data_IF_688755002869
#
_entry.id   IF_688755002869
#
_cell.length_a   1.000
_cell.length_b   1.000
_cell.length_c   1.000
_cell.angle_alpha   90.00
_cell.angle_beta   90.00
_cell.angle_gamma   90.00
#
_symmetry.space_group_name_H-M   'P 1'
#
loop_
_entity.id
_entity.type
_entity.pdbx_description
1 polymer ?
#
# COMPACT_ATOMS: atom_id res chain seq x y z
N UNK A 1 8.18 7.68 35.45
CA UNK A 1 6.82 6.91 34.52
C UNK A 1 6.86 6.43 33.47
N UNK A 2 6.91 5.49 33.21
CA UNK A 2 7.00 4.19 31.29
C UNK A 2 5.44 4.91 30.95
N UNK A 3 5.73 5.90 29.43
CA UNK A 3 4.10 6.17 29.59
C UNK A 3 3.58 5.06 28.74
N UNK A 4 2.44 4.77 28.87
CA UNK A 4 1.74 3.13 28.64
C UNK A 4 0.25 3.47 27.73
N UNK A 5 -0.21 3.81 26.67
CA UNK A 5 -1.23 3.98 26.35
C UNK A 5 -2.13 2.97 26.95
N UNK A 6 -3.54 2.48 26.70
CA UNK A 6 -4.16 1.77 26.58
C UNK A 6 -5.31 1.83 25.31
N UNK A 7 -5.56 3.20 25.73
CA UNK A 7 -7.12 3.43 24.68
C UNK A 7 -6.65 4.44 24.17
N UNK A 8 -7.59 5.09 23.11
CA UNK A 8 -7.71 6.22 22.33
C UNK A 8 -7.41 7.75 23.32
N UNK A 9 -8.61 7.15 24.42
CA UNK A 9 -8.99 8.02 25.25
C UNK A 9 -7.69 8.75 26.65
N UNK A 10 -6.76 7.34 26.58
CA UNK A 10 -5.36 7.65 27.18
C UNK A 10 -4.37 8.85 26.25
N UNK A 11 -4.41 9.28 25.21
CA UNK A 11 -3.26 9.75 24.18
C UNK A 11 -3.96 10.60 23.37
N UNK A 12 -5.21 11.02 23.12
CA UNK A 12 -6.13 11.78 22.57
C UNK A 12 -7.31 12.54 22.97
N UNK A 13 -7.15 13.97 22.63
CA UNK A 13 -8.21 14.85 23.60
C UNK A 13 -9.93 14.67 23.14
N UNK A 14 -10.88 14.80 23.56
CA UNK A 14 -12.09 14.36 23.21
C UNK A 14 -12.24 15.04 21.91
N UNK A 15 -12.06 15.90 21.61
CA UNK A 15 -12.26 17.03 20.45
C UNK A 15 -11.77 16.09 19.07
N UNK A 16 -10.58 15.48 19.18
CA UNK A 16 -10.20 14.61 18.22
C UNK A 16 -10.36 13.27 18.04
N UNK A 17 -10.43 12.48 19.33
CA UNK A 17 -11.32 11.50 19.41
C UNK A 17 -12.68 11.48 18.80
N UNK A 18 -13.70 12.81 18.82
CA UNK A 18 -14.79 12.91 17.97
C UNK A 18 -14.72 12.92 16.70
N UNK A 19 -13.84 13.43 16.17
CA UNK A 19 -13.45 13.70 14.75
C UNK A 19 -13.05 12.88 14.21
N UNK A 20 -12.61 11.58 15.13
CA UNK A 20 -12.15 9.75 14.13
C UNK A 20 -13.24 9.24 14.22
N UNK A 21 -14.22 9.24 15.33
CA UNK A 21 -15.57 8.96 15.13
C UNK A 21 -16.24 8.94 14.36
N UNK A 22 -15.91 10.17 13.35
CA UNK A 22 -16.57 11.04 12.05
C UNK A 22 -16.19 10.52 10.66
N UNK A 23 -14.98 9.75 10.92
CA UNK A 23 -14.48 9.30 9.41
C UNK A 23 -15.19 7.97 9.25
N UNK A 24 -15.24 7.64 7.97
CA UNK A 24 -16.66 6.45 8.07
C UNK A 24 -16.27 5.24 8.08
N UNK A 25 -14.44 5.30 7.52
CA UNK A 25 -13.87 4.40 7.59
C UNK A 25 -13.52 3.38 8.57
N UNK A 26 -12.66 4.87 9.68
CA UNK A 26 -12.33 4.44 11.09
C UNK A 26 -13.46 4.10 11.59
N UNK A 27 -14.67 4.96 11.76
CA UNK A 27 -16.44 4.34 12.59
C UNK A 27 -16.38 2.84 12.13
N UNK A 28 -16.23 2.48 10.93
CA UNK A 28 -16.37 1.00 10.25
C UNK A 28 -15.62 -0.26 11.21
N UNK A 29 -14.34 0.35 10.86
CA UNK A 29 -13.31 -0.24 11.50
C UNK A 29 -13.32 -1.18 13.09
N UNK A 30 -13.90 0.12 13.75
CA UNK A 30 -13.49 0.20 15.23
C UNK A 30 -15.04 -0.42 15.55
N UNK A 31 -16.27 -0.31 14.66
CA UNK A 31 -17.55 -0.47 15.09
C UNK A 31 -17.17 -2.71 14.49
N UNK A 32 -16.36 -2.86 13.76
CA UNK A 32 -16.50 -3.70 13.60
C UNK A 32 -15.66 -5.26 14.73
N UNK A 33 -14.31 -4.13 15.18
CA UNK A 33 -13.66 -4.40 16.17
C UNK A 33 -14.42 -4.99 17.51
N UNK A 34 -15.68 -4.30 17.68
CA UNK A 34 -16.46 -4.39 18.90
C UNK A 34 -16.23 -2.56 19.48
N UNK A 35 -15.99 -1.58 19.19
CA UNK A 35 -15.89 -0.55 19.91
C UNK A 35 -17.07 0.06 19.84
N UNK A 36 -17.61 0.65 21.28
CA UNK A 36 -18.80 1.24 21.22
C UNK A 36 -18.31 2.71 21.24
N UNK A 37 -19.37 3.52 20.57
CA UNK A 37 -19.37 4.86 20.66
C UNK A 37 -19.82 5.80 21.68
N UNK A 38 -18.65 6.02 22.55
CA UNK A 38 -19.08 6.94 24.05
C UNK A 38 -18.13 5.71 25.19
N UNK A 39 -17.59 4.66 25.10
CA UNK A 39 -17.16 3.93 25.64
C UNK A 39 -15.76 4.22 25.24
N UNK A 40 -14.33 3.82 25.90
CA UNK A 40 -13.22 3.48 25.90
C UNK A 40 -12.57 2.77 24.68
N UNK A 41 -11.97 3.42 23.52
CA UNK A 41 -11.70 2.41 22.28
C UNK A 41 -10.03 2.36 22.60
N UNK A 42 -10.30 0.61 22.59
CA UNK A 42 -8.72 -0.32 22.28
C UNK A 42 -8.16 0.96 21.39
N UNK A 43 -6.47 0.99 21.57
CA UNK A 43 -5.25 1.03 20.46
C UNK A 43 -5.00 -0.22 20.07
N UNK A 44 -5.08 -0.65 18.61
CA UNK A 44 -4.33 -2.07 18.12
C UNK A 44 -3.25 -2.15 18.99
N UNK A 45 -2.87 -3.48 18.78
CA UNK A 45 -1.23 -3.92 19.62
C UNK A 45 -0.99 -4.91 18.66
N UNK A 46 0.67 -4.61 18.17
CA UNK A 46 1.27 -5.64 17.79
C UNK A 46 1.77 -7.03 18.34
N UNK A 47 2.28 -8.10 17.59
CA UNK A 47 2.76 -8.95 18.68
C UNK A 47 3.51 -8.95 20.39
N UNK A 48 4.75 -7.42 19.97
CA UNK A 48 5.04 -7.39 21.09
C UNK A 48 4.43 -6.92 22.25
N UNK A 49 3.01 -6.74 21.64
CA UNK A 49 2.46 -5.57 22.48
C UNK A 49 2.25 -4.30 22.83
N UNK A 50 3.06 -3.89 21.77
CA UNK A 50 3.11 -2.46 21.43
C UNK A 50 1.92 -2.05 21.33
N UNK A 51 1.48 -0.59 21.10
CA UNK A 51 0.45 0.62 20.63
C UNK A 51 0.69 0.89 19.26
N UNK A 52 -0.01 0.53 18.39
CA UNK A 52 0.11 1.10 17.17
C UNK A 52 -1.14 1.60 16.29
N UNK A 53 -0.99 2.32 15.58
CA UNK A 53 -2.52 3.17 14.78
C UNK A 53 -2.50 1.96 13.61
N UNK A 54 -3.48 1.81 13.00
CA UNK A 54 -3.78 0.70 11.94
C UNK A 54 -3.78 2.08 10.60
N UNK A 55 -3.43 1.35 9.48
CA UNK A 55 -3.38 2.46 8.06
C UNK A 55 -4.50 3.40 8.06
N UNK A 56 -5.54 3.19 8.30
CA UNK A 56 -7.07 3.70 8.48
C UNK A 56 -7.10 4.52 9.19
N UNK A 57 -6.43 4.48 10.85
CA UNK A 57 -6.60 5.51 11.60
C UNK A 57 -5.34 6.16 11.62
N UNK A 58 -4.01 5.95 10.80
CA UNK A 58 -2.89 6.77 10.80
C UNK A 58 -3.55 7.68 9.53
N UNK A 59 -4.17 7.41 8.16
CA UNK A 59 -4.63 8.04 7.43
C UNK A 59 -5.43 9.30 8.11
N UNK A 60 -6.49 8.74 8.85
CA UNK A 60 -7.63 9.21 9.60
C UNK A 60 -6.92 11.00 10.27
N UNK A 61 -5.97 10.11 11.66
CA UNK A 61 -5.15 11.23 12.01
C UNK A 61 -4.65 12.03 11.12
N UNK A 62 -3.99 11.79 10.10
CA UNK A 62 -3.39 12.58 8.92
C UNK A 62 -4.20 13.82 8.23
N UNK A 63 -5.39 13.01 8.03
CA UNK A 63 -6.49 14.09 7.27
C UNK A 63 -7.15 14.82 8.27
N UNK A 64 -7.05 14.62 9.18
CA UNK A 64 -8.02 15.86 10.17
C UNK A 64 -6.93 16.78 10.47
N UNK A 65 -5.94 16.60 11.01
CA UNK A 65 -4.73 17.40 11.00
C UNK A 65 -3.84 18.04 9.82
N UNK A 66 -3.93 17.58 8.42
CA UNK A 66 -4.31 18.51 7.97
C UNK A 66 -4.95 19.53 7.09
N UNK A 67 -6.21 18.77 7.12
CA UNK A 67 -7.48 19.71 6.74
C UNK A 67 -7.52 20.84 7.76
N UNK A 68 -7.59 20.72 9.05
CA UNK A 68 -7.51 21.79 10.23
C UNK A 68 -6.60 23.09 10.23
N UNK A 69 -5.02 22.69 9.65
CA UNK A 69 -4.08 23.39 9.72
C UNK A 69 -3.00 23.29 8.40
N UNK A 70 -3.25 22.62 7.75
CA UNK A 70 -2.12 22.73 6.47
C UNK A 70 -3.30 22.63 5.26
N UNK A 71 -4.33 22.88 5.00
CA UNK A 71 -5.26 23.21 3.91
C UNK A 71 -4.61 23.03 2.29
N UNK A 72 -4.54 22.06 1.52
CA UNK A 72 -3.83 22.30 0.38
C UNK A 72 -2.51 22.18 0.14
N UNK A 73 -1.81 22.01 0.95
CA UNK A 73 -0.38 22.19 1.28
C UNK A 73 0.35 21.50 1.76
N UNK A 74 -0.12 19.68 1.81
CA UNK A 74 0.75 18.57 2.18
C UNK A 74 -0.41 17.28 1.42
N UNK A 75 0.83 16.76 0.91
CA UNK A 75 -0.02 15.33 0.38
C UNK A 75 -0.37 14.60 1.79
N UNK A 76 -1.18 14.17 2.18
CA UNK A 76 -1.31 13.20 3.31
C UNK A 76 -1.15 12.01 3.46
N UNK A 77 -0.23 11.37 2.26
CA UNK A 77 0.09 10.45 2.08
C UNK A 77 1.53 10.40 2.43
N UNK A 78 2.31 11.36 2.06
CA UNK A 78 3.66 11.83 2.06
C UNK A 78 3.78 11.72 3.95
N UNK A 79 2.89 12.05 5.06
CA UNK A 79 2.88 12.13 6.13
C UNK A 79 2.65 10.81 6.39
N UNK A 80 1.54 9.81 5.90
CA UNK A 80 1.29 8.14 6.23
C UNK A 80 3.04 7.69 5.88
N UNK A 81 3.27 7.64 4.55
CA UNK A 81 4.50 6.99 4.50
C UNK A 81 5.85 6.94 5.60
N UNK A 82 5.55 8.76 5.79
CA UNK A 82 6.81 8.96 6.43
C UNK A 82 6.71 8.50 7.99
N UNK A 83 5.27 8.44 8.35
CA UNK A 83 5.29 7.56 9.85
C UNK A 83 5.28 5.98 9.72
N UNK A 84 5.26 5.62 8.43
CA UNK A 84 5.36 3.57 8.24
C UNK A 84 6.99 3.92 8.42
N UNK A 85 7.59 4.34 7.66
CA UNK A 85 8.79 4.50 7.68
C UNK A 85 9.70 4.54 9.19
N UNK A 86 9.11 5.24 9.66
CA UNK A 86 9.95 6.17 11.02
C UNK A 86 9.42 5.74 12.32
N UNK A 87 8.57 4.52 12.60
CA UNK A 87 7.88 3.95 13.72
C UNK A 87 7.12 3.14 13.18
N UNK A 88 6.85 2.00 12.25
CA UNK A 88 5.70 1.39 11.85
C UNK A 88 4.22 1.54 12.55
N UNK A 89 4.05 3.15 12.57
CA UNK A 89 3.12 3.16 13.19
C UNK A 89 2.69 3.36 14.96
N UNK A 90 3.93 2.86 15.54
CA UNK A 90 4.17 2.87 16.77
C UNK A 90 4.22 4.04 17.54
N UNK A 91 3.00 4.07 18.02
CA UNK A 91 3.04 5.61 19.35
C UNK A 91 4.26 6.00 20.22
N UNK A 92 4.81 4.90 20.95
CA UNK A 92 5.73 4.99 22.17
C UNK A 92 6.72 4.45 21.26
N UNK A 93 7.24 4.36 20.21
CA UNK A 93 8.78 4.23 19.35
C UNK A 93 9.35 5.41 19.90
N UNK A 94 10.85 5.30 20.52
CA UNK A 94 11.75 6.15 21.01
C UNK A 94 13.51 5.64 20.22
N UNK A 95 14.05 6.79 19.49
CA UNK A 95 14.94 6.35 18.72
C UNK A 95 16.06 7.32 19.14
N UNK A 96 17.43 7.04 19.48
CA UNK A 96 18.53 7.75 19.70
C UNK A 96 19.61 7.70 18.47
N UNK A 97 19.33 9.08 17.91
CA UNK A 97 20.28 9.52 16.52
C UNK A 97 22.25 8.95 17.35
N UNK A 98 22.38 8.20 16.05
CA UNK A 98 24.02 7.41 15.99
C UNK A 98 25.02 8.53 17.02
N UNK A 99 24.20 9.87 16.11
CA UNK A 99 26.05 11.15 15.90
C UNK A 99 25.62 12.36 17.13
N UNK A 100 24.14 12.14 17.51
CA UNK A 100 24.10 13.68 18.42
C UNK A 100 23.38 13.12 20.07
N UNK A 101 23.37 11.98 20.30
CA UNK A 101 22.30 11.32 21.33
C UNK A 101 21.10 11.45 21.57
N UNK A 102 20.95 12.35 20.61
CA UNK A 102 19.10 13.35 20.64
C UNK A 102 18.16 11.96 20.29
N UNK A 103 17.12 11.84 21.37
CA UNK A 103 16.22 11.22 21.13
C UNK A 103 14.85 11.89 20.20
N UNK A 104 14.63 10.87 19.24
CA UNK A 104 13.05 10.97 18.35
C UNK A 104 12.43 10.38 19.17
N UNK A 105 10.90 10.75 19.02
CA UNK A 105 9.87 10.15 20.04
C UNK A 105 8.75 10.04 18.76
N UNK A 106 8.13 8.68 18.96
CA UNK A 106 6.73 8.48 18.14
C UNK A 106 6.07 8.66 16.66
N UNK A 107 5.43 8.10 16.15
CA UNK A 107 4.59 7.85 15.27
C UNK A 107 5.47 8.83 13.77
N UNK A 108 6.07 10.22 14.17
CA UNK A 108 6.89 10.94 12.78
C UNK A 108 8.38 10.88 13.21
N UNK A 109 8.71 10.42 14.45
CA UNK A 109 9.77 10.53 15.03
C UNK A 109 10.68 11.71 14.93
N UNK A 110 9.97 12.91 15.85
CA UNK A 110 10.39 14.39 15.86
C UNK A 110 11.20 14.09 16.77
N UNK A 111 12.17 15.50 16.74
CA UNK A 111 13.18 15.89 17.50
C UNK A 111 12.41 16.79 18.83
N UNK A 112 12.16 16.17 20.26
CA UNK A 112 11.26 17.48 21.08
C UNK A 112 12.04 18.84 20.60
N UNK A 113 13.34 19.15 20.42
CA UNK A 113 13.55 20.51 20.14
C UNK A 113 13.18 21.15 18.96
N UNK A 114 13.02 19.95 17.65
CA UNK A 114 12.26 20.84 16.55
C UNK A 114 11.14 20.94 16.90
N UNK A 115 9.98 20.01 17.51
CA UNK A 115 8.88 20.67 18.21
C UNK A 115 8.41 21.82 18.24
N UNK A 116 9.98 21.85 19.52
CA UNK A 116 9.75 23.18 20.01
C UNK A 116 10.32 24.32 18.94
N UNK A 117 11.06 24.19 18.36
CA UNK A 117 11.43 25.43 16.92
C UNK A 117 9.95 25.92 16.36
N UNK A 118 9.67 24.51 16.18
CA UNK A 118 8.48 24.77 15.19
C UNK A 118 7.86 25.78 16.04
N UNK A 119 6.98 25.23 17.36
CA UNK A 119 6.16 26.46 18.18
C UNK A 119 6.44 27.40 18.54
N UNK A 120 7.43 27.44 19.22
CA UNK A 120 8.03 29.08 19.62
C UNK A 120 8.67 30.16 18.33
N UNK A 121 9.46 29.41 17.18
CA UNK A 121 9.95 30.37 16.44
C UNK A 121 8.68 30.27 14.87
N UNK A 122 8.44 29.60 15.02
CA UNK A 122 7.78 29.96 13.36
C UNK A 122 5.93 29.33 13.37
N UNK A 123 5.58 29.54 15.22
CA UNK A 123 3.91 29.45 15.21
C UNK A 123 3.19 28.46 15.26
N UNK A 124 3.53 27.24 14.70
CA UNK A 124 2.92 26.00 15.36
C UNK A 124 2.24 25.83 16.41
N UNK A 125 1.25 26.42 17.17
CA UNK A 125 1.05 26.29 18.20
C UNK A 125 -0.49 25.89 18.12
N UNK A 126 -1.20 25.05 17.63
CA UNK A 126 -2.14 24.25 17.21
C UNK A 126 -2.55 22.65 18.62
N UNK A 127 -0.84 22.35 18.74
CA UNK A 127 -0.79 21.31 19.92
C UNK A 127 0.36 21.79 20.32
N UNK A 128 0.00 22.09 21.74
CA UNK A 128 1.18 22.33 22.35
C UNK A 128 2.18 21.43 22.83
N UNK A 129 3.22 21.10 23.26
CA UNK A 129 4.25 20.77 24.26
C UNK A 129 4.81 20.58 25.56
N UNK A 130 4.46 21.99 25.73
CA UNK A 130 4.76 22.71 27.05
C UNK A 130 4.62 21.74 28.30
N UNK A 131 5.72 21.95 28.39
CA UNK A 131 5.77 21.25 30.20
C UNK A 131 6.12 19.93 30.05
N UNK A 132 5.56 19.08 28.78
CA UNK A 132 5.90 17.46 28.82
C UNK A 132 6.54 17.12 27.62
N UNK A 133 7.91 16.66 27.05
CA UNK A 133 8.12 15.64 26.21
C UNK A 133 7.38 14.85 26.03
N UNK A 134 6.59 14.02 26.81
CA UNK A 134 5.56 12.90 26.92
C UNK A 134 4.35 13.34 25.78
N UNK A 135 4.02 14.43 25.56
CA UNK A 135 2.72 14.93 24.54
C UNK A 135 3.19 14.48 23.20
N UNK A 136 4.51 14.26 22.53
CA UNK A 136 5.23 13.99 21.51
C UNK A 136 4.48 12.70 21.12
N UNK A 137 4.33 11.51 22.47
CA UNK A 137 3.83 9.97 22.31
C UNK A 137 1.87 10.11 21.75
N UNK A 138 1.24 11.09 21.63
CA UNK A 138 0.16 11.22 21.26
C UNK A 138 0.41 12.08 19.88
N UNK A 139 -1.15 10.92 19.00
CA UNK A 139 -0.56 10.70 17.85
C UNK A 139 -0.81 12.17 17.13
N UNK A 140 -2.02 12.81 17.46
CA UNK A 140 -2.83 14.49 16.82
C UNK A 140 -1.38 14.84 17.29
N UNK A 141 -0.52 15.59 18.23
CA UNK A 141 0.40 16.23 18.60
C UNK A 141 1.61 15.87 17.80
N UNK A 142 1.82 14.68 17.40
CA UNK A 142 2.95 14.01 16.97
C UNK A 142 2.68 14.30 15.56
N UNK A 143 1.64 13.83 14.92
CA UNK A 143 1.63 14.12 12.99
C UNK A 143 1.80 15.26 13.06
N UNK A 144 1.23 16.29 13.85
CA UNK A 144 0.59 17.59 13.72
C UNK A 144 2.57 18.33 13.70
N UNK A 145 3.48 18.36 14.48
CA UNK A 145 4.86 18.53 14.45
C UNK A 145 4.94 18.08 13.05
N UNK A 146 5.23 16.55 12.88
CA UNK A 146 5.72 16.38 11.69
C UNK A 146 5.31 16.50 10.36
N UNK A 147 4.07 17.00 10.07
CA UNK A 147 3.34 17.87 8.98
C UNK A 147 3.98 19.22 9.15
N UNK A 148 3.99 19.89 10.30
CA UNK A 148 4.47 21.35 10.54
C UNK A 148 6.15 21.02 9.82
N UNK A 149 7.26 20.70 10.20
CA UNK A 149 8.19 20.20 9.79
C UNK A 149 8.10 19.81 7.94
N UNK A 150 7.24 19.36 7.61
CA UNK A 150 7.08 19.05 5.98
C UNK A 150 6.56 19.83 5.60
N UNK A 151 5.56 21.06 5.41
CA UNK A 151 5.64 22.29 5.33
C UNK A 151 6.55 23.24 5.78
N UNK A 152 7.56 23.38 6.83
CA UNK A 152 8.39 24.15 6.30
C UNK A 152 9.92 24.06 5.45
N UNK A 153 10.02 22.34 5.29
CA UNK A 153 10.79 22.12 4.37
C UNK A 153 10.29 22.33 3.05
N UNK A 154 8.84 21.99 2.47
CA UNK A 154 7.82 22.05 1.43
C UNK A 154 8.49 23.67 0.57
N UNK A 155 9.04 24.45 1.96
CA UNK A 155 9.63 26.12 1.32
C UNK A 155 10.75 26.36 2.02
N UNK A 156 11.85 25.63 1.70
CA UNK A 156 13.31 25.78 2.31
C UNK A 156 13.90 26.93 1.83
N UNK A 157 14.27 27.54 2.17
CA UNK A 157 14.90 29.06 1.65
C UNK A 157 14.00 29.65 0.63
N UNK A 158 12.85 29.87 0.74
CA UNK A 158 11.80 30.69 -0.08
C UNK A 158 11.73 30.06 -1.33
N UNK A 159 11.80 28.87 -1.19
CA UNK A 159 11.50 27.98 -2.86
C UNK A 159 10.95 26.53 -2.63
N UNK A 160 10.03 26.47 -3.31
CA UNK A 160 9.50 25.30 -3.69
C UNK A 160 10.05 24.36 -3.85
N UNK A 161 10.71 23.58 -2.62
CA UNK A 161 11.08 22.04 -2.80
C UNK A 161 10.45 20.84 -3.52
N UNK A 162 11.29 20.37 -4.24
CA UNK A 162 10.54 18.84 -4.59
C UNK A 162 10.71 17.67 -3.21
N UNK A 163 9.14 16.44 -3.78
CA UNK A 163 8.94 15.98 -2.83
C UNK A 163 10.26 15.04 -2.16
N UNK A 164 11.17 14.93 -3.30
CA UNK A 164 12.76 14.17 -2.96
C UNK A 164 13.12 15.03 -1.88
N UNK A 165 13.24 16.21 -2.35
CA UNK A 165 14.00 17.27 -1.27
C UNK A 165 13.44 16.58 -0.10
N UNK A 166 12.17 16.96 0.09
CA UNK A 166 11.49 17.70 1.41
C UNK A 166 11.74 15.72 1.69
N UNK A 167 11.11 15.12 1.52
CA UNK A 167 11.47 13.28 2.41
C UNK A 167 13.16 12.75 2.63
N UNK A 168 13.80 13.33 1.98
CA UNK A 168 15.40 13.15 1.77
C UNK A 168 16.18 14.24 3.49
N UNK A 169 15.43 15.47 3.09
CA UNK A 169 15.84 16.24 4.24
C UNK A 169 15.03 16.26 5.46
N UNK A 170 13.82 15.82 5.77
CA UNK A 170 13.06 14.63 6.96
C UNK A 170 14.05 14.14 7.66
N UNK A 171 14.58 13.12 6.84
CA UNK A 171 15.19 11.61 7.28
C UNK A 171 16.75 12.30 7.96
N UNK A 172 17.64 13.40 7.08
CA UNK A 172 18.74 13.79 7.24
C UNK A 172 19.09 15.02 7.62
N UNK A 173 18.32 15.99 7.76
CA UNK A 173 18.18 17.35 7.88
C UNK A 173 18.81 17.81 6.09
N UNK A 174 18.04 19.07 6.37
CA UNK A 174 18.57 19.91 5.07
C UNK A 174 20.17 20.17 4.16
N UNK A 175 21.40 19.77 4.79
CA UNK A 175 22.60 19.58 4.62
C UNK A 175 22.81 18.49 4.21
N UNK A 176 21.63 17.07 4.17
CA UNK A 176 22.46 15.67 4.12
C UNK A 176 21.62 14.99 2.83
N UNK A 177 20.68 15.98 2.13
CA UNK A 177 19.75 15.48 0.84
C UNK A 177 20.41 14.52 0.11
N UNK A 178 21.46 14.90 0.04
CA UNK A 178 22.37 14.19 -1.17
C UNK A 178 22.90 12.97 -0.18
N UNK A 179 22.85 12.85 0.27
CA UNK A 179 23.47 11.69 1.43
C UNK A 179 23.16 10.36 0.87
N UNK A 180 23.81 8.97 0.72
CA UNK A 180 23.34 8.06 0.16
C UNK A 180 22.36 7.26 1.18
N UNK A 181 22.26 7.36 2.48
CA UNK A 181 21.59 7.33 3.48
C UNK A 181 20.25 7.75 2.95
N UNK A 182 20.00 8.80 3.40
CA UNK A 182 18.60 9.55 2.09
C UNK A 182 18.19 9.38 1.26
N UNK A 183 18.84 8.60 0.29
CA UNK A 183 18.62 8.05 -0.86
C UNK A 183 17.90 6.62 -0.81
N UNK A 184 17.92 6.03 0.45
CA UNK A 184 17.95 4.51 0.64
C UNK A 184 15.98 5.34 1.29
N UNK A 185 16.07 5.94 2.25
CA UNK A 185 14.93 6.24 2.97
C UNK A 185 13.89 6.68 1.83
N UNK A 186 14.70 7.83 0.85
CA UNK A 186 13.47 8.33 -0.16
C UNK A 186 12.99 6.69 -1.08
N UNK A 187 13.79 6.20 -1.06
CA UNK A 187 13.66 4.59 -2.10
C UNK A 187 12.35 4.24 -1.03
N UNK A 188 12.23 3.74 0.02
CA UNK A 188 11.48 3.29 0.79
C UNK A 188 10.47 3.60 1.07
N UNK A 189 10.50 5.41 1.18
CA UNK A 189 9.41 6.28 1.22
C UNK A 189 8.28 6.04 -0.44
N UNK A 190 9.09 5.64 -1.39
CA UNK A 190 8.15 6.14 -2.49
C UNK A 190 7.26 4.58 -2.55
N UNK A 191 7.21 3.36 -1.97
CA UNK A 191 6.89 2.09 -1.75
C UNK A 191 5.99 2.50 -0.83
N UNK A 192 6.60 3.08 0.57
CA UNK A 192 5.55 3.17 1.58
C UNK A 192 3.85 4.06 0.82
N UNK A 193 4.45 4.74 0.12
CA UNK A 193 3.57 5.93 -0.37
C UNK A 193 2.42 5.27 -1.26
N UNK A 194 3.11 4.38 -1.89
CA UNK A 194 1.83 3.51 -2.32
C UNK A 194 1.05 2.55 -2.50
N UNK A 195 1.79 2.28 -0.79
CA UNK A 195 0.39 1.57 -0.04
C UNK A 195 -0.71 2.64 0.70
N UNK A 196 -0.40 3.85 0.39
CA UNK A 196 -1.57 4.33 1.16
C UNK A 196 -2.48 5.19 -0.16
N UNK A 197 -4.04 4.77 -0.44
CA UNK A 197 -4.73 5.48 -1.18
C UNK A 197 -4.78 6.48 -1.55
N UNK A 198 -4.66 7.14 -2.97
CA UNK A 198 -5.25 8.71 -3.37
C UNK A 198 -6.35 9.02 -3.07
N UNK A 199 -6.34 10.14 -2.86
CA UNK A 199 -7.47 11.28 -2.16
C UNK A 199 -8.33 11.43 -3.28
N UNK A 200 -8.07 11.29 -4.43
CA UNK A 200 -9.55 10.81 -5.58
C UNK A 200 -9.99 9.82 -5.42
N UNK A 201 -9.38 8.58 -4.89
CA UNK A 201 -10.58 7.29 -5.17
C UNK A 201 -11.60 7.42 -3.92
N UNK A 202 -11.36 8.17 -2.92
CA UNK A 202 -12.02 8.63 -1.72
C UNK A 202 -13.29 9.45 -2.05
N UNK A 203 -13.03 10.61 -2.69
CA UNK A 203 -14.18 11.51 -3.20
C UNK A 203 -14.99 10.89 -4.53
N UNK A 204 -14.16 10.05 -5.12
CA UNK A 204 -15.00 9.22 -6.22
C UNK A 204 -16.31 8.25 -5.69
N UNK A 205 -15.63 7.40 -4.66
CA UNK A 205 -16.77 6.65 -3.68
C UNK A 205 -17.67 7.21 -2.97
N UNK A 206 -17.69 8.31 -2.70
CA UNK A 206 -18.23 9.09 -1.80
C UNK A 206 -19.71 10.03 -2.89
N UNK A 207 -18.92 10.15 -4.28
CA UNK A 207 -19.67 10.57 -5.24
C UNK A 207 -20.76 9.40 -5.69
N UNK A 208 -20.31 8.32 -6.18
CA UNK A 208 -21.00 7.29 -6.86
C UNK A 208 -22.28 6.71 -5.56
N UNK A 209 -21.74 6.49 -3.88
CA UNK A 209 -22.42 6.36 -3.05
C UNK A 209 -23.32 7.80 -2.67
N UNK A 210 -23.19 9.04 -3.41
CA UNK A 210 -24.41 10.26 -3.01
C UNK A 210 -24.75 10.06 -4.36
N UNK A 211 -24.70 9.61 -5.52
CA UNK A 211 -25.22 9.35 -7.15
C UNK A 211 -26.69 8.34 -6.74
N UNK A 212 -25.70 7.33 -5.86
CA UNK A 212 -26.89 6.19 -5.31
C UNK A 212 -27.86 6.52 -4.58
N UNK A 213 -27.67 6.98 -3.59
CA UNK A 213 -28.89 8.09 -2.91
C UNK A 213 -29.60 8.44 -3.28
N UNK A 214 -29.46 9.39 -4.54
CA UNK A 214 -30.29 10.39 -5.10
C UNK A 214 -31.44 9.68 -6.13
N UNK A 215 -30.69 8.48 -6.62
CA UNK A 215 -31.71 7.66 -7.28
C UNK A 215 -32.74 6.54 -6.60
N UNK A 216 -32.02 6.46 -5.28
CA UNK A 216 -33.31 5.78 -4.41
C UNK A 216 -34.61 6.83 -3.94
N UNK A 217 -34.41 8.29 -3.62
CA UNK A 217 -35.41 8.90 -3.86
C UNK A 217 -36.39 9.61 -4.68
N UNK A 218 -36.24 8.95 -5.51
CA UNK A 218 -37.40 9.52 -7.13
C UNK A 218 -38.16 8.12 -7.25
N UNK A 219 -38.19 7.03 -6.45
CA UNK A 219 -39.57 5.69 -6.45
C UNK A 219 -39.83 5.49 -5.22
N UNK A 220 -40.71 6.33 -5.26
CA UNK A 220 -42.40 6.48 -3.99
C UNK A 220 -42.95 5.64 -4.63
N UNK A 221 -42.84 4.66 -3.97
CA UNK A 221 -44.41 3.16 -4.15
C UNK A 221 -44.00 1.65 -3.61
N UNK A 222 -44.88 1.77 -2.53
CA UNK A 222 -45.23 0.05 -1.91
C UNK A 222 -43.72 -0.17 -0.71
N UNK A 223 -44.49 -0.05 0.25
CA UNK A 223 -44.54 -1.33 1.23
C UNK A 223 -43.27 -2.31 1.51
N UNK A 224 -42.44 -2.95 2.03
CA UNK A 224 -42.22 -3.90 3.03
C UNK A 224 -41.31 -4.74 2.14
N UNK A 225 -40.12 -4.42 2.97
CA UNK A 225 -39.26 -5.90 3.25
C UNK A 225 -37.92 -5.11 3.78
N UNK A 226 -37.16 -5.81 5.31
CA UNK A 226 -36.44 -5.45 5.37
C UNK A 226 -35.14 -6.57 4.66
N UNK A 227 -34.13 -6.22 3.85
CA UNK A 227 -33.34 -7.14 3.31
C UNK A 227 -32.21 -7.45 4.37
N UNK A 228 -32.55 -8.49 4.82
CA UNK A 228 -31.42 -9.34 6.05
C UNK A 228 -29.94 -8.96 5.04
N UNK A 229 -28.73 -9.19 5.37
CA UNK A 229 -27.36 -8.61 5.46
C UNK A 229 -26.71 -10.13 4.87
N UNK A 230 -27.61 -11.06 3.90
CA UNK A 230 -27.33 -11.95 3.33
C UNK A 230 -26.39 -11.51 1.70
N UNK A 231 -26.64 -10.50 1.45
CA UNK A 231 -26.71 -10.31 0.02
C UNK A 231 -25.02 -9.80 -0.17
N UNK A 232 -24.64 -9.63 0.86
CA UNK A 232 -22.52 -9.29 0.52
C UNK A 232 -22.47 -10.95 0.64
N UNK A 233 -22.65 -11.66 0.48
CA UNK A 233 -22.44 -13.08 -0.09
C UNK A 233 -22.58 -13.56 -1.25
N UNK A 234 -22.84 -12.93 -2.20
CA UNK A 234 -23.16 -13.03 -4.20
C UNK A 234 -21.81 -12.41 -4.77
N UNK A 235 -21.27 -11.72 -4.11
CA UNK A 235 -19.78 -11.18 -5.20
C UNK A 235 -18.67 -12.46 -5.58
N UNK A 236 -18.53 -13.29 -4.38
CA UNK A 236 -17.37 -14.60 -4.20
C UNK A 236 -17.46 -15.50 -5.01
N UNK A 237 -19.05 -16.02 -5.87
CA UNK A 237 -19.09 -16.95 -6.47
C UNK A 237 -18.63 -17.44 -7.88
N UNK A 238 -18.12 -16.16 -8.44
CA UNK A 238 -16.88 -16.36 -9.34
C UNK A 238 -15.25 -16.98 -9.31
N UNK A 239 -14.72 -16.84 -8.25
CA UNK A 239 -13.44 -17.62 -8.09
C UNK A 239 -13.48 -18.51 -7.25
N UNK A 240 -14.72 -19.64 -7.70
CA UNK A 240 -14.54 -20.78 -6.98
C UNK A 240 -13.70 -21.86 -7.58
N UNK A 241 -13.63 -21.63 -9.20
CA UNK A 241 -13.17 -22.67 -10.09
C UNK A 241 -12.64 -22.01 -10.97
N UNK A 242 -11.66 -22.60 -11.43
CA UNK A 242 -10.04 -21.86 -12.60
C UNK A 242 -10.82 -21.86 -14.25
N UNK A 243 -12.10 -22.55 -14.20
CA UNK A 243 -12.47 -22.07 -15.47
C UNK A 243 -13.26 -21.01 -15.10
N UNK A 244 -13.88 -20.52 -14.30
CA UNK A 244 -14.62 -19.32 -14.33
C UNK A 244 -13.59 -18.10 -14.56
N UNK A 245 -12.63 -18.10 -14.37
CA UNK A 245 -11.77 -16.66 -14.49
C UNK A 245 -10.08 -16.99 -15.50
N UNK A 246 -10.24 -18.04 -16.14
CA UNK A 246 -9.10 -18.60 -16.81
C UNK A 246 -10.03 -19.12 -18.36
N UNK A 247 -9.16 -18.56 -19.38
CA UNK A 247 -9.98 -19.43 -20.92
C UNK A 247 -9.72 -20.56 -21.32
N UNK A 248 -10.45 -21.28 -21.78
CA UNK A 248 -10.27 -22.64 -22.04
C UNK A 248 -9.42 -23.19 -22.72
N UNK A 249 -8.67 -22.09 -23.42
CA UNK A 249 -7.40 -22.52 -24.40
C UNK A 249 -6.01 -22.44 -22.72
N UNK A 250 -6.07 -21.71 -21.74
CA UNK A 250 -5.05 -21.50 -20.98
C UNK A 250 -5.39 -22.83 -19.79
N UNK A 251 -6.56 -22.88 -19.73
CA UNK A 251 -6.93 -24.35 -18.80
C UNK A 251 -6.57 -25.76 -19.75
N UNK A 252 -6.10 -25.52 -20.92
CA UNK A 252 -5.59 -26.88 -21.69
C UNK A 252 -3.74 -26.69 -21.38
N UNK A 253 -4.00 -25.56 -21.31
CA UNK A 253 -2.06 -25.28 -21.38
C UNK A 253 -2.00 -25.78 -19.69
N UNK A 254 -2.69 -25.29 -18.67
CA UNK A 254 -2.58 -25.86 -17.36
C UNK A 254 -2.35 -27.71 -17.12
N UNK A 255 -3.55 -28.14 -17.58
CA UNK A 255 -3.99 -29.91 -18.09
C UNK A 255 -2.39 -30.46 -18.48
N UNK A 256 -2.11 -29.46 -20.00
CA UNK A 256 -1.12 -30.18 -20.52
C UNK A 256 0.65 -30.11 -19.86
N UNK A 257 0.08 -29.04 -18.19
CA UNK A 257 1.47 -29.04 -18.05
C UNK A 257 1.70 -30.03 -16.88
N UNK A 258 2.83 -30.71 -16.74
CA UNK A 258 3.02 -32.14 -16.08
C UNK A 258 3.39 -32.03 -14.70
N UNK A 259 3.17 -30.75 -13.96
CA UNK A 259 3.46 -31.07 -12.30
C UNK A 259 2.06 -30.51 -11.99
N UNK A 260 1.51 -29.74 -13.15
CA UNK A 260 -0.25 -29.39 -12.40
C UNK A 260 -0.72 -30.71 -12.49
N UNK A 261 -0.92 -30.99 -14.05
CA UNK A 261 -1.55 -32.31 -14.27
C UNK A 261 -1.27 -33.49 -12.90
N UNK A 262 -0.41 -33.85 -12.38
CA UNK A 262 -0.01 -34.61 -11.28
C UNK A 262 -0.45 -33.89 -10.17
N UNK A 263 -0.29 -32.48 -9.86
CA UNK A 263 -0.92 -32.43 -8.37
C UNK A 263 -2.71 -32.09 -8.56
N UNK A 264 -3.34 -31.81 -9.66
CA UNK A 264 -5.24 -31.66 -10.05
C UNK A 264 -5.15 -33.20 -9.87
N UNK A 265 -4.95 -34.24 -10.36
CA UNK A 265 -5.28 -35.85 -10.62
C UNK A 265 -5.02 -36.26 -9.51
N UNK A 266 -3.59 -36.01 -8.65
CA UNK A 266 -3.91 -35.66 -6.91
C UNK A 266 -4.78 -35.70 -6.21
N UNK A 267 -4.96 -34.45 -6.01
CA UNK A 267 -6.09 -33.90 -5.05
C UNK A 267 -7.45 -33.92 -5.84
N UNK A 268 -7.73 -35.03 -7.20
CA UNK A 268 -9.39 -35.64 -7.49
C UNK A 268 -9.92 -34.43 -8.35
N UNK A 269 -9.12 -33.38 -8.67
CA UNK A 269 -9.65 -32.45 -10.21
C UNK A 269 -10.47 -33.02 -11.29
N UNK A 270 -11.01 -32.26 -11.83
CA UNK A 270 -11.61 -32.44 -12.96
C UNK A 270 -11.69 -31.85 -14.24
N UNK A 271 -11.48 -31.93 -15.43
CA UNK A 271 -11.44 -30.27 -16.44
C UNK A 271 -12.73 -30.02 -16.40
N UNK A 272 -13.14 -28.48 -16.57
CA UNK A 272 -13.94 -28.27 -16.32
C UNK A 272 -14.15 -27.64 -14.45
N UNK A 273 -14.22 -28.40 -13.99
CA UNK A 273 -14.42 -27.87 -12.32
C UNK A 273 -13.12 -27.95 -11.43
N UNK A 274 -11.74 -27.32 -12.12
CA UNK A 274 -10.40 -26.93 -11.03
C UNK A 274 -11.14 -26.61 -10.15
N UNK A 275 -10.99 -26.78 -9.00
CA UNK A 275 -11.27 -25.83 -7.80
C UNK A 275 -10.27 -25.04 -7.30
N UNK A 276 -10.21 -23.70 -7.09
CA UNK A 276 -8.89 -22.79 -6.35
C UNK A 276 -8.73 -22.82 -4.75
N UNK A 277 -7.26 -23.43 -4.68
CA UNK A 277 -6.94 -23.53 -3.47
C UNK A 277 -7.54 -22.03 -2.53
N UNK A 278 -7.67 -22.46 -1.50
CA UNK A 278 -8.44 -21.42 -0.37
C UNK A 278 -7.64 -21.48 0.89
N UNK A 279 -7.13 -20.25 1.60
CA UNK A 279 -6.81 -20.01 2.84
C UNK A 279 -7.57 -20.00 3.54
N UNK A 280 -7.34 -19.74 5.45
CA UNK A 280 -8.13 -19.99 6.17
C UNK A 280 -9.08 -18.82 6.08
N UNK A 281 -9.00 -17.78 5.55
CA UNK A 281 -9.65 -16.52 5.49
C UNK A 281 -10.65 -16.87 4.03
N UNK A 282 -10.58 -18.03 3.41
CA UNK A 282 -11.22 -18.40 2.36
C UNK A 282 -10.64 -17.33 1.27
N UNK A 283 -9.69 -16.82 1.03
CA UNK A 283 -8.89 -15.58 -0.12
C UNK A 283 -8.42 -16.96 -0.83
N UNK A 284 -9.08 -16.91 -2.38
CA UNK A 284 -8.39 -17.63 -3.23
C UNK A 284 -6.66 -17.40 -3.98
N UNK A 285 -6.09 -18.49 -3.88
CA UNK A 285 -4.70 -18.35 -4.36
C UNK A 285 -3.84 -19.77 -4.99
N UNK A 286 -2.79 -19.19 -5.32
CA UNK A 286 -2.34 -20.81 -6.38
C UNK A 286 -1.48 -21.36 -5.46
N UNK A 287 -1.87 -22.44 -6.00
CA UNK A 287 -0.27 -23.37 -4.98
C UNK A 287 0.99 -23.08 -6.26
N UNK A 288 2.29 -23.33 -5.66
CA UNK A 288 3.46 -23.41 -6.18
C UNK A 288 3.40 -23.98 -7.55
N UNK A 289 3.23 -25.18 -7.91
CA UNK A 289 2.98 -25.79 -8.97
C UNK A 289 2.51 -25.29 -9.94
N UNK A 290 0.91 -24.65 -9.65
CA UNK A 290 -0.34 -23.69 -10.31
C UNK A 290 0.73 -22.77 -10.90
N UNK A 291 1.18 -21.52 -10.02
CA UNK A 291 2.02 -20.12 -10.49
C UNK A 291 3.44 -20.78 -11.24
N UNK A 292 4.16 -21.93 -10.81
CA UNK A 292 5.14 -22.11 -11.55
C UNK A 292 4.86 -22.08 -13.55
N UNK A 293 3.48 -23.27 -13.43
CA UNK A 293 2.84 -23.56 -14.73
C UNK A 293 2.66 -21.87 -15.71
N UNK A 294 1.65 -21.47 -14.33
CA UNK A 294 1.41 -20.02 -15.25
C UNK A 294 2.92 -19.15 -15.60
N UNK A 295 4.08 -18.98 -15.09
CA UNK A 295 4.88 -18.49 -15.36
C UNK A 295 5.81 -19.12 -16.49
N UNK A 296 5.76 -20.27 -16.48
CA UNK A 296 6.26 -21.52 -17.81
C UNK A 296 5.35 -20.78 -18.81
N UNK A 297 4.33 -20.93 -18.82
CA UNK A 297 3.37 -21.28 -19.94
C UNK A 297 3.44 -19.62 -20.46
N UNK A 298 3.24 -18.41 -19.81
CA UNK A 298 3.36 -17.04 -20.16
C UNK A 298 4.86 -16.84 -21.26
N UNK A 299 5.88 -17.72 -20.44
CA UNK A 299 6.96 -17.63 -20.98
C UNK A 299 7.58 -17.96 -22.20
N UNK A 300 6.88 -19.69 -22.44
CA UNK A 300 6.85 -20.31 -23.54
C UNK A 300 5.90 -19.35 -24.88
N UNK A 301 4.68 -19.07 -24.37
CA UNK A 301 3.99 -18.43 -25.33
C UNK A 301 4.78 -17.58 -25.92
N UNK A 302 4.97 -16.48 -24.88
CA UNK A 302 4.79 -14.89 -24.72
C UNK A 302 6.34 -14.33 -25.32
N UNK A 303 7.12 -14.88 -24.55
CA UNK A 303 8.72 -14.49 -23.92
C UNK A 303 9.58 -15.22 -23.91
N UNK A 304 10.11 -16.22 -25.44
CA UNK A 304 10.59 -16.92 -25.52
C UNK A 304 12.18 -16.38 -25.90
N UNK A 305 12.10 -15.13 -25.91
CA UNK A 305 13.48 -14.91 -26.67
C UNK A 305 14.16 -14.28 -25.60
N UNK A 306 13.18 -14.37 -24.62
CA UNK A 306 13.97 -13.15 -23.50
C UNK A 306 14.19 -14.47 -22.60
N UNK A 307 15.81 -13.94 -21.74
CA UNK A 307 16.55 -14.82 -21.27
C UNK A 307 15.75 -15.06 -20.07
N UNK A 308 14.72 -14.89 -19.47
CA UNK A 308 13.82 -15.06 -18.23
C UNK A 308 13.63 -16.56 -17.69
N UNK A 309 14.02 -16.56 -16.56
CA UNK A 309 13.41 -17.83 -15.59
C UNK A 309 12.14 -17.66 -14.93
N UNK A 310 10.88 -18.31 -15.12
CA UNK A 310 9.73 -18.84 -14.63
C UNK A 310 10.24 -18.65 -12.78
N UNK A 311 11.21 -19.40 -12.49
CA UNK A 311 11.74 -18.80 -11.05
C UNK A 311 11.72 -17.59 -10.49
N UNK A 312 11.95 -16.58 -11.46
CA UNK A 312 11.74 -15.14 -10.76
C UNK A 312 10.94 -14.55 -10.60
N UNK A 313 9.70 -14.61 -11.31
CA UNK A 313 8.35 -14.42 -11.95
C UNK A 313 7.60 -15.00 -10.51
N UNK A 314 8.10 -16.33 -10.37
CA UNK A 314 7.38 -17.07 -9.57
C UNK A 314 7.51 -16.41 -7.54
N UNK A 315 9.54 -15.78 -7.38
CA UNK A 315 9.70 -15.22 -6.26
C UNK A 315 9.02 -13.79 -6.13
N UNK A 316 8.88 -13.04 -7.17
CA UNK A 316 8.26 -11.97 -7.19
C UNK A 316 6.96 -12.14 -6.74
N UNK A 317 6.10 -13.13 -7.57
CA UNK A 317 4.53 -13.31 -6.75
C UNK A 317 4.80 -13.77 -5.28
N UNK A 318 5.01 -14.12 -5.06
CA UNK A 318 5.59 -14.80 -3.32
C UNK A 318 5.45 -13.98 -2.65
N UNK A 319 6.65 -12.64 -2.74
CA UNK A 319 6.96 -11.54 -2.31
C UNK A 319 5.83 -10.12 -1.99
N UNK A 320 5.40 -10.42 -3.57
CA UNK A 320 4.37 -9.22 -3.59
C UNK A 320 2.98 -9.46 -3.36
N UNK A 321 2.46 -10.35 -3.55
CA UNK A 321 1.25 -10.91 -3.59
C UNK A 321 1.07 -12.14 -3.10
N UNK A 322 1.95 -13.63 -2.10
CA UNK A 322 2.11 -14.01 -1.69
C UNK A 322 0.96 -15.19 -2.31
N UNK A 323 0.90 -15.47 -3.61
CA UNK A 323 0.16 -15.68 -4.57
C UNK A 323 -1.49 -15.51 -4.72
N UNK A 324 -2.11 -14.66 -3.60
CA UNK A 324 -3.31 -14.72 -3.85
C UNK A 324 -3.73 -14.32 -5.11
N UNK A 325 -4.95 -14.11 -5.57
CA UNK A 325 -5.52 -14.20 -6.57
C UNK A 325 -5.81 -12.72 -6.76
N UNK A 326 -6.16 -12.08 -5.60
CA UNK A 326 -6.47 -10.44 -5.75
C UNK A 326 -5.52 -9.71 -5.72
N UNK A 327 -4.24 -10.54 -5.11
CA UNK A 327 -3.02 -9.35 -4.64
C UNK A 327 -3.00 -9.38 -2.79
N UNK A 328 -2.00 -8.59 -2.68
CA UNK A 328 -2.24 -7.87 -1.17
C UNK A 328 -2.42 -6.86 -1.45
N UNK A 329 -3.14 -5.87 -0.69
CA UNK A 329 -3.30 -4.37 -0.60
C UNK A 329 -4.24 -3.51 -1.89
N UNK A 330 -3.73 -2.70 -2.27
CA UNK A 330 -4.20 -2.27 -3.55
C UNK A 330 -3.89 -2.61 -4.96
N UNK A 331 -2.81 -3.65 -5.16
CA UNK A 331 -2.18 -3.84 -6.07
C UNK A 331 -2.88 -5.44 -6.30
N UNK A 332 -3.54 -5.00 -7.49
CA UNK A 332 -4.33 -6.36 -8.13
C UNK A 332 -3.65 -7.01 -9.25
N UNK A 333 -4.15 -8.78 -8.51
CA UNK A 333 -3.76 -10.02 -8.87
C UNK A 333 -2.11 -10.83 -8.57
N UNK A 334 -1.70 -11.59 -9.39
CA UNK A 334 -0.72 -12.44 -8.70
C UNK A 334 1.02 -11.63 -8.80
N UNK A 335 0.86 -10.82 -9.51
CA UNK A 335 2.14 -10.39 -10.12
C UNK A 335 1.93 -8.67 -9.05
N UNK A 336 1.01 -8.46 -8.59
CA UNK A 336 0.65 -6.53 -8.17
C UNK A 336 1.11 -6.08 -8.61
N UNK A 337 0.88 -5.30 -9.95
CA UNK A 337 1.08 -5.09 -10.90
C UNK A 337 -0.35 -3.81 -10.91
N UNK A 338 -0.12 -2.54 -10.73
CA UNK A 338 -1.07 -1.52 -11.17
C UNK A 338 -1.26 -1.79 -12.27
N UNK A 339 -3.13 -1.01 -12.33
CA UNK A 339 -3.33 -1.11 -13.64
C UNK A 339 -3.06 -0.35 -14.47
N UNK A 340 -2.77 1.01 -14.26
CA UNK A 340 -1.82 1.95 -14.53
C UNK A 340 -0.54 1.24 -15.61
N UNK A 341 0.38 0.55 -15.02
CA UNK A 341 1.24 0.20 -15.73
C UNK A 341 1.21 -0.63 -15.99
N UNK A 342 0.03 -1.62 -15.82
CA UNK A 342 0.06 -2.86 -16.97
C UNK A 342 -0.66 -1.90 -18.48
N UNK A 343 -1.51 -1.04 -17.73
CA UNK A 343 -2.50 -0.31 -19.16
C UNK A 343 -1.35 0.14 -20.07
N UNK A 344 -0.18 0.85 -19.37
CA UNK A 344 0.84 1.20 -20.47
C UNK A 344 1.79 0.41 -21.18
N UNK A 345 1.94 -0.71 -20.48
CA UNK A 345 2.51 -1.73 -21.17
C UNK A 345 1.74 -2.62 -22.21
N UNK A 346 0.61 -2.43 -22.13
CA UNK A 346 -0.45 -2.78 -23.12
C UNK A 346 -0.73 -1.94 -24.29
N UNK A 347 -0.46 0.08 -23.75
CA UNK A 347 -0.89 0.83 -25.08
C UNK A 347 0.05 0.95 -25.60
N UNK A 348 1.27 1.34 -24.79
CA UNK A 348 2.72 2.18 -25.10
C UNK A 348 3.83 0.88 -25.89
N UNK A 349 3.38 -0.19 -25.24
CA UNK A 349 5.07 -1.31 -25.47
C UNK A 349 4.25 -1.90 -26.32
N UNK A 350 2.79 -2.39 -26.74
CA UNK A 350 2.79 -3.36 -27.82
C UNK A 350 2.28 -4.93 -26.95
N UNK A 351 2.66 -4.94 -26.13
CA UNK A 351 2.05 -6.49 -25.27
C UNK A 351 0.36 -6.12 -25.24
N UNK A 352 0.08 -7.24 -26.01
CA UNK A 352 -1.60 -7.49 -26.59
C UNK A 352 -2.21 -8.47 -26.52
N UNK A 353 -1.08 -9.86 -25.66
CA UNK A 353 -1.37 -10.97 -25.96
C UNK A 353 -3.29 -10.97 -25.15
N UNK A 354 -2.85 -10.44 -24.22
CA UNK A 354 -4.28 -10.61 -23.41
C UNK A 354 -4.70 -8.98 -23.38
N UNK A 355 -6.37 -9.22 -23.47
CA UNK A 355 -7.18 -7.68 -23.43
C UNK A 355 -6.84 -7.42 -21.81
N UNK A 356 -7.06 -6.24 -22.16
CA UNK A 356 -6.76 -5.01 -20.34
C UNK A 356 -7.54 -3.63 -20.47
N UNK A 357 -8.59 -4.29 -19.82
CA UNK A 357 -9.91 -3.48 -20.02
C UNK A 357 -10.21 -2.60 -18.61
N UNK A 358 -9.95 -3.75 -17.16
CA UNK A 358 -10.20 -2.78 -16.14
C UNK A 358 -9.07 -3.71 -15.31
N UNK A 359 -9.15 -3.48 -14.41
CA UNK A 359 -8.13 -3.82 -13.12
C UNK A 359 -8.92 -4.92 -12.77
N UNK A 360 -10.04 -5.67 -12.63
CA UNK A 360 -10.46 -6.98 -12.62
C UNK A 360 -9.96 -8.12 -13.14
N UNK A 361 -9.15 -7.34 -14.49
CA UNK A 361 -8.47 -8.45 -15.80
C UNK A 361 -7.16 -8.90 -14.57
N UNK A 362 -6.74 -8.14 -14.16
CA UNK A 362 -5.81 -8.34 -13.07
C UNK A 362 -5.91 -9.63 -12.29
N UNK A 363 -7.14 -9.65 -11.92
CA UNK A 363 -7.40 -10.85 -11.23
C UNK A 363 -7.25 -12.59 -11.70
N UNK A 364 -7.31 -12.43 -13.39
CA UNK A 364 -6.96 -13.85 -13.81
C UNK A 364 -5.42 -13.67 -13.53
N UNK A 365 -4.82 -14.97 -13.17
CA UNK A 365 -3.32 -15.74 -13.30
C UNK A 365 -2.64 -15.03 -14.47
N UNK A 366 -3.12 -15.52 -15.72
CA UNK A 366 -2.46 -15.38 -16.88
C UNK A 366 -2.80 -13.99 -17.67
N UNK A 367 -3.17 -13.28 -17.06
CA UNK A 367 -3.44 -11.81 -17.57
C UNK A 367 -2.26 -10.76 -16.69
N UNK A 368 -2.41 -11.25 -15.02
CA UNK A 368 -1.34 -10.67 -14.26
C UNK A 368 -0.44 -11.03 -14.51
N UNK A 369 0.22 -12.36 -14.68
CA UNK A 369 1.49 -12.90 -14.68
C UNK A 369 2.21 -12.13 -16.30
N UNK A 370 1.20 -11.94 -17.20
CA UNK A 370 1.39 -11.96 -18.40
C UNK A 370 2.36 -10.01 -18.53
N UNK A 371 1.66 -9.15 -17.94
CA UNK A 371 2.10 -8.24 -17.41
C UNK A 371 2.96 -7.84 -16.62
N UNK A 372 2.86 -8.70 -15.70
CA UNK A 372 4.66 -8.65 -14.86
C UNK A 372 5.46 -9.49 -15.44
N UNK A 373 5.81 -10.12 -15.73
CA UNK A 373 6.64 -10.75 -16.59
C UNK A 373 7.19 -9.76 -18.09
N UNK A 374 6.01 -9.27 -18.92
CA UNK A 374 6.50 -7.96 -19.56
C UNK A 374 7.23 -6.70 -19.05
N UNK A 375 6.74 -6.45 -17.89
CA UNK A 375 7.21 -5.29 -16.89
C UNK A 375 8.81 -5.56 -16.47
N UNK A 376 9.10 -6.66 -15.95
CA UNK A 376 9.97 -7.43 -15.27
C UNK A 376 11.04 -7.21 -16.89
N UNK A 377 10.70 -7.73 -18.30
CA UNK A 377 11.34 -7.78 -19.12
C UNK A 377 11.69 -6.56 -19.64
N UNK A 378 10.99 -5.28 -19.74
CA UNK A 378 11.37 -4.28 -20.07
C UNK A 378 11.88 -3.23 -19.17
N UNK A 379 12.22 -4.02 -17.60
CA UNK A 379 13.35 -3.20 -16.73
C UNK A 379 14.29 -3.61 -17.13
N UNK A 380 14.71 -5.17 -17.28
CA UNK A 380 16.07 -5.65 -17.64
C UNK A 380 16.60 -5.01 -18.79
N UNK A 381 15.80 -5.00 -20.18
CA UNK A 381 15.86 -3.83 -21.20
C UNK A 381 16.40 -2.95 -21.38
N UNK A 382 15.85 -2.16 -20.00
CA UNK A 382 16.28 -0.55 -20.06
C UNK A 382 17.04 -0.33 -19.41
N UNK A 383 17.88 -1.63 -18.58
CA UNK A 383 19.52 -1.12 -17.89
C UNK A 383 20.42 -1.67 -18.82
N UNK A 384 20.30 -2.39 -20.14
CA UNK A 384 20.84 -2.61 -20.92
C UNK A 384 20.91 -1.06 -21.67
N UNK A 385 20.09 -0.61 -21.95
CA UNK A 385 19.72 0.85 -23.15
C UNK A 385 20.62 2.05 -22.47
N UNK A 386 20.25 1.94 -20.79
CA UNK A 386 20.69 3.39 -20.43
C UNK A 386 21.94 4.11 -20.68
N UNK A 387 22.88 4.04 -21.63
CA UNK A 387 23.69 4.79 -21.94
C UNK A 387 23.99 5.34 -22.76
N UNK A 388 23.07 4.87 -23.82
CA UNK A 388 22.72 5.40 -25.04
C UNK A 388 21.32 6.37 -26.23
N UNK A 389 19.96 6.49 -25.20
CA UNK A 389 19.43 6.93 -26.08
C UNK A 389 18.44 8.00 -25.38
N UNK A 390 18.04 8.90 -25.39
CA UNK A 390 17.20 9.66 -24.79
C UNK A 390 16.11 9.32 -24.07
N UNK A 391 15.63 9.46 -22.51
CA UNK A 391 14.71 8.89 -21.87
C UNK A 391 13.45 9.15 -22.08
N UNK A 392 12.10 7.86 -22.40
CA UNK A 392 11.03 7.82 -22.46
C UNK A 392 10.47 8.50 -21.08
N UNK A 393 9.69 9.15 -21.37
CA UNK A 393 8.73 9.73 -20.50
C UNK A 393 7.56 8.56 -19.72
N UNK A 394 8.47 8.49 -18.60
CA UNK A 394 7.95 7.39 -17.83
C UNK A 394 6.18 8.13 -17.13
N UNK A 395 5.34 7.53 -17.08
CA UNK A 395 4.33 7.37 -16.31
C UNK A 395 4.73 7.82 -14.84
N UNK A 396 4.64 8.90 -13.94
CA UNK A 396 5.01 9.10 -12.67
C UNK A 396 4.38 8.24 -12.12
N UNK A 397 3.55 6.97 -12.19
CA UNK A 397 3.36 5.62 -11.20
C UNK A 397 4.47 4.73 -11.41
N UNK A 398 5.39 5.21 -12.42
CA UNK A 398 6.19 3.49 -12.14
C UNK A 398 7.91 4.03 -12.32
N UNK A 399 7.69 4.06 -10.69
CA UNK A 399 9.09 4.15 -9.94
C UNK A 399 9.44 2.46 -9.18
N UNK A 400 9.23 1.29 -9.49
CA UNK A 400 9.60 -0.09 -9.22
C UNK A 400 11.22 -0.32 -9.82
N UNK A 401 12.24 0.46 -9.90
CA UNK A 401 13.82 0.49 -9.93
C UNK A 401 13.84 -0.69 -9.08
N UNK A 402 13.76 -1.02 -7.56
CA UNK A 402 14.45 -1.34 -6.70
C UNK A 402 13.78 -2.64 -6.08
N UNK A 403 12.81 -3.31 -6.64
CA UNK A 403 12.28 -4.89 -6.12
C UNK A 403 13.70 -6.07 -7.28
N UNK A 404 14.19 -5.32 -8.38
CA UNK A 404 14.63 -5.87 -9.31
C UNK A 404 16.42 -5.83 -8.98
N UNK A 405 16.76 -4.90 -8.49
CA UNK A 405 18.47 -4.62 -7.92
C UNK A 405 18.54 -5.74 -6.59
N UNK A 406 17.53 -5.62 -5.59
CA UNK A 406 17.64 -6.25 -4.91
C UNK A 406 17.72 -8.36 -5.20
N UNK A 407 16.68 -8.37 -6.32
CA UNK A 407 16.97 -9.64 -6.53
C UNK A 407 18.22 -10.11 -7.18
N UNK A 408 18.71 -8.90 -7.76
CA UNK A 408 20.19 -9.37 -8.39
C UNK A 408 21.17 -9.40 -7.39
N UNK A 409 21.00 -8.49 -6.34
CA UNK A 409 22.12 -8.61 -5.43
C UNK A 409 22.09 -9.87 -4.11
N UNK A 410 20.54 -10.51 -4.74
CA UNK A 410 20.89 -11.77 -3.54
C UNK A 410 21.76 -13.00 -4.65
N UNK A 411 21.85 -12.86 -5.59
CA UNK A 411 22.61 -13.73 -6.64
C UNK A 411 23.95 -13.79 -6.33
N UNK A 412 24.32 -12.18 -6.23
CA UNK A 412 25.84 -12.39 -5.74
C UNK A 412 26.54 -12.61 -4.38
N UNK A 413 25.80 -13.50 -3.34
CA UNK A 413 26.10 -14.03 -2.06
C UNK A 413 25.90 -14.90 -2.22
N UNK A 414 25.40 -16.17 -2.78
CA UNK A 414 25.16 -17.24 -3.08
C UNK A 414 26.05 -18.02 -4.26
N UNK A 415 27.16 -17.65 -4.83
CA UNK A 415 28.05 -17.85 -5.72
C UNK A 415 29.94 -17.78 -4.76
N UNK A 416 29.87 -16.85 -3.70
CA UNK A 416 31.50 -16.99 -2.54
C UNK A 416 31.34 -17.88 -1.63
#
# INVERSE_FOLDING_TARGET
MATSFSYWDDCVNHRDLEAMWRVPEVKAEWLKAGEVKGQKVHLSRDPDGQPYLTQTEMRAVTDIIIRRNFPSQIDPRMVCAIAELESDRQLLVMRTTPNSKELTVGLMQILPKTAHWLMSDLGYGAYGIEGSQALLFQPFTNVYFGAAYIRWLSNFEDIARSEEFIVRAYKGGTKRVTHKSTLQFWKSYLLAKESFPSRNSFDERRSEFRSGLSQAHSRTGSVGSFVLLSDISKETSGDTYWDSRVSPENMEDMWNHPVVRKEWIKSKQEPGKVLMARDEKNRPYLSRAELKAVADIILFKYLQTKKMKSTILCAISEVVSMRFLHGVGERPGIMGISYSTAYWIYMQLGYRAYKLESPEDLYNPFVSMYFGAAYVTWLSEYEERGSKVGQPVLPHSVKVRHKAEQISSLRQSDID
#
